data_IF_288153716767
#
_entry.id   IF_288153716767
#
_cell.length_a   1.000
_cell.length_b   1.000
_cell.length_c   1.000
_cell.angle_alpha   90.00
_cell.angle_beta   90.00
_cell.angle_gamma   90.00
#
_symmetry.space_group_name_H-M   'P 1'
#
loop_
_entity.id
_entity.type
_entity.pdbx_description
1 polymer ?
#
# COMPACT_ATOMS: atom_id res chain seq x y z
N UNK A 1 -9.25 5.94 -0.34
CA UNK A 1 -8.61 4.75 -1.40
C UNK A 1 -9.00 5.54 -2.69
N UNK A 2 -10.84 5.23 -3.54
CA UNK A 2 -11.06 6.30 -4.18
C UNK A 2 -10.65 7.55 -4.63
N UNK A 3 -10.16 8.71 -3.53
CA UNK A 3 -10.07 9.91 -3.63
C UNK A 3 -8.29 10.13 -4.44
N UNK A 4 -7.95 9.06 -4.16
CA UNK A 4 -6.19 8.75 -4.51
C UNK A 4 -5.87 7.77 -5.39
N UNK A 5 -6.87 7.18 -5.63
CA UNK A 5 -6.30 6.12 -7.23
C UNK A 5 -7.44 6.53 -8.50
N UNK A 6 -8.76 7.02 -7.83
CA UNK A 6 -9.95 6.83 -8.96
C UNK A 6 -10.56 5.81 -8.29
N UNK A 7 -11.56 6.01 -9.79
CA UNK A 7 -12.72 4.84 -10.03
C UNK A 7 -12.65 3.76 -10.82
N UNK A 8 -10.99 3.25 -10.83
CA UNK A 8 -10.60 2.49 -12.28
C UNK A 8 -9.52 1.52 -11.62
N UNK A 9 -9.45 0.06 -11.81
CA UNK A 9 -8.47 -0.52 -12.04
C UNK A 9 -6.97 -0.29 -11.69
N UNK A 10 -5.88 0.00 -10.82
CA UNK A 10 -5.21 0.41 -10.71
C UNK A 10 -4.04 -0.59 -12.03
N UNK A 11 -4.32 -1.62 -12.41
CA UNK A 11 -3.92 -3.04 -13.14
C UNK A 11 -3.81 -3.23 -14.61
N UNK A 12 -5.41 -2.63 -14.68
CA UNK A 12 -5.71 -2.65 -16.14
C UNK A 12 -6.87 -1.10 -16.55
N UNK A 13 -7.28 -0.69 -15.70
CA UNK A 13 -8.07 0.79 -15.92
C UNK A 13 -9.63 0.08 -15.86
N UNK A 14 -9.82 -1.16 -15.90
CA UNK A 14 -11.54 -1.32 -16.04
C UNK A 14 -12.37 -1.17 -14.91
N UNK A 15 -13.41 -1.17 -14.77
CA UNK A 15 -14.73 -1.33 -13.79
C UNK A 15 -15.74 -1.96 -14.27
N UNK A 16 -16.38 -2.19 -12.61
CA UNK A 16 -16.07 -1.90 -11.83
C UNK A 16 -15.08 -2.39 -11.03
N UNK A 17 -14.73 -1.29 -9.86
CA UNK A 17 -13.57 -2.19 -8.59
C UNK A 17 -14.43 -2.45 -7.44
N UNK A 18 -13.40 -2.96 -6.92
CA UNK A 18 -13.65 -3.52 -5.57
C UNK A 18 -12.23 -3.61 -4.55
N UNK A 19 -12.26 -2.80 -3.23
CA UNK A 19 -11.00 -2.67 -2.48
C UNK A 19 -10.32 -4.10 -2.12
N UNK A 20 -9.11 -3.92 -2.66
CA UNK A 20 -8.47 -5.14 -2.22
C UNK A 20 -7.17 -4.79 -1.47
N UNK A 21 -6.95 -5.79 -0.54
CA UNK A 21 -5.66 -5.59 0.64
C UNK A 21 -4.34 -6.20 0.27
N UNK A 22 -3.60 -5.03 -0.06
CA UNK A 22 -2.28 -5.70 -0.70
C UNK A 22 -1.43 -6.81 0.48
N UNK A 23 -1.53 -6.42 1.53
CA UNK A 23 -1.16 -6.85 2.87
C UNK A 23 -2.25 -7.09 3.62
N UNK A 24 -2.25 -8.53 4.08
CA UNK A 24 -3.64 -8.79 4.32
C UNK A 24 -3.99 -8.76 5.94
N UNK A 25 -5.12 -8.42 6.37
CA UNK A 25 -5.18 -7.57 7.46
C UNK A 25 -4.72 -8.83 8.58
N UNK A 26 -4.70 -10.33 8.66
CA UNK A 26 -4.40 -11.28 9.56
C UNK A 26 -2.45 -11.27 9.52
N UNK A 27 -2.06 -10.51 8.80
CA UNK A 27 -0.58 -9.85 9.25
C UNK A 27 -0.60 -8.86 9.17
N UNK A 28 -1.60 -8.08 9.93
CA UNK A 28 -1.37 -6.73 10.24
C UNK A 28 -1.87 -5.50 9.11
N UNK A 29 -2.14 -5.77 7.90
CA UNK A 29 -2.57 -4.92 6.89
C UNK A 29 -3.75 -4.31 7.23
N UNK A 30 -3.81 -3.18 6.97
CA UNK A 30 -4.80 -2.21 7.70
C UNK A 30 -5.64 -1.61 6.67
N UNK A 31 -7.09 -0.91 6.73
CA UNK A 31 -8.13 -0.25 5.82
C UNK A 31 -7.45 1.04 5.73
N UNK A 32 -5.90 1.51 5.40
CA UNK A 32 -5.22 2.44 5.78
C UNK A 32 -5.61 2.86 3.81
N UNK A 33 -5.39 3.67 3.38
CA UNK A 33 -5.63 4.30 1.50
C UNK A 33 -4.29 3.57 0.99
N UNK A 34 -2.98 3.43 1.57
CA UNK A 34 -2.07 3.18 1.54
C UNK A 34 -1.63 1.69 0.87
N UNK A 35 -2.55 0.64 1.86
CA UNK A 35 -2.85 -0.76 1.85
C UNK A 35 -3.70 -1.37 0.81
N UNK A 36 -4.40 -0.54 0.72
CA UNK A 36 -5.79 -0.72 -0.67
C UNK A 36 -5.19 -0.37 -2.06
N UNK A 37 -5.47 -1.16 -2.97
CA UNK A 37 -5.55 -0.75 -4.31
C UNK A 37 -7.26 -1.36 -5.16
N UNK A 38 -7.45 -0.35 -5.62
CA UNK A 38 -8.88 -0.76 -6.69
C UNK A 38 -8.34 -1.56 -7.60
N UNK A 39 -9.04 -2.54 -7.85
CA UNK A 39 -9.16 -3.52 -8.78
C UNK A 39 -10.45 -4.10 -9.31
N UNK A 40 -10.43 -4.32 -10.44
CA UNK A 40 -11.61 -5.35 -11.37
C UNK A 40 -11.61 -6.19 -11.03
N UNK A 41 -12.84 -6.84 -10.86
CA UNK A 41 -13.46 -8.68 -10.69
C UNK A 41 -11.68 -9.29 -11.53
N UNK A 42 -11.71 -9.23 -12.10
CA UNK A 42 -10.92 -10.45 -13.03
C UNK A 42 -9.34 -9.93 -12.30
N UNK A 43 -8.54 -9.35 -12.32
CA UNK A 43 -7.13 -8.54 -11.32
C UNK A 43 -7.36 -8.99 -10.03
N UNK A 44 -8.51 -8.59 -9.18
CA UNK A 44 -9.36 -8.91 -7.84
C UNK A 44 -8.90 -10.26 -7.71
N UNK A 45 -9.57 -11.34 -8.44
CA UNK A 45 -9.47 -12.86 -8.38
C UNK A 45 -7.97 -13.27 -8.52
N UNK A 46 -7.55 -12.43 -9.54
CA UNK A 46 -6.01 -12.90 -9.72
C UNK A 46 -5.27 -12.85 -8.71
N UNK A 47 -5.37 -11.17 -7.58
CA UNK A 47 -3.86 -11.39 -6.71
C UNK A 47 -4.76 -12.06 -5.74
N UNK A 48 -6.13 -12.89 -5.42
CA UNK A 48 -6.07 -13.86 -4.30
C UNK A 48 -5.38 -15.51 -5.10
N UNK A 49 -5.53 -15.70 -6.13
CA UNK A 49 -4.80 -17.00 -6.64
C UNK A 49 -3.77 -17.06 -6.90
N UNK A 50 -3.05 -16.05 -7.58
CA UNK A 50 -1.51 -15.88 -8.07
C UNK A 50 -0.62 -15.10 -7.04
N UNK A 51 0.11 -16.15 -6.34
CA UNK A 51 1.37 -15.24 -5.56
C UNK A 51 2.06 -14.73 -6.11
N UNK A 52 2.40 -14.40 -7.38
CA UNK A 52 3.65 -13.73 -8.08
C UNK A 52 2.97 -12.49 -8.39
N UNK A 53 1.37 -12.53 -8.95
CA UNK A 53 0.60 -11.45 -8.98
C UNK A 53 0.89 -10.88 -7.60
N UNK A 54 0.16 -11.10 -6.38
CA UNK A 54 0.08 -10.35 -5.43
C UNK A 54 1.64 -10.16 -4.79
N UNK A 55 2.68 -10.52 -5.23
CA UNK A 55 3.55 -10.20 -4.37
C UNK A 55 4.42 -8.68 -5.61
N UNK A 56 3.92 -8.83 -6.73
CA UNK A 56 4.01 -8.27 -8.12
C UNK A 56 2.96 -6.34 -7.25
N UNK A 57 1.73 -6.76 -6.91
CA UNK A 57 1.31 -5.85 -6.27
C UNK A 57 1.82 -4.99 -5.40
N UNK A 58 2.36 -5.62 -4.46
CA UNK A 58 3.02 -5.28 -3.21
C UNK A 58 4.55 -4.77 -3.17
N UNK A 59 5.23 -5.54 -4.14
CA UNK A 59 6.44 -4.68 -4.68
C UNK A 59 6.37 -3.52 -5.49
N UNK A 60 4.96 -3.19 -6.48
CA UNK A 60 4.87 -2.09 -7.32
C UNK A 60 4.33 -0.80 -5.98
N UNK A 61 3.65 -1.35 -5.17
CA UNK A 61 2.94 -0.71 -3.86
C UNK A 61 4.43 -0.12 -2.87
N UNK A 62 4.94 -0.95 -2.62
CA UNK A 62 6.07 -0.60 -1.67
C UNK A 62 7.57 0.43 -2.42
N UNK A 63 7.63 0.46 -3.17
CA UNK A 63 8.46 1.34 -4.61
C UNK A 63 7.58 2.53 -4.53
N UNK A 64 6.35 3.18 -4.70
CA UNK A 64 5.90 3.92 -4.19
C UNK A 64 5.43 4.53 -3.16
N UNK A 65 5.23 3.91 -2.01
CA UNK A 65 5.06 4.66 -0.84
C UNK A 65 5.82 3.75 0.28
N UNK A 66 7.23 3.36 0.30
CA UNK A 66 7.92 2.59 0.73
C UNK A 66 7.82 1.28 1.67
N UNK A 67 8.38 0.31 1.97
CA UNK A 67 8.23 -0.79 2.45
C UNK A 67 7.03 -1.13 3.66
N UNK A 68 6.56 0.15 4.37
CA UNK A 68 5.96 -0.20 5.26
C UNK A 68 4.75 0.23 5.55
N UNK A 69 4.27 0.76 3.82
CA UNK A 69 2.86 1.36 3.38
C UNK A 69 1.77 0.50 4.10
N UNK A 70 1.69 -0.79 4.31
CA UNK A 70 0.85 -2.04 5.16
C UNK A 70 0.45 -1.53 6.56
N UNK A 71 1.35 -0.51 7.28
CA UNK A 71 1.48 -1.15 8.59
C UNK A 71 1.18 0.39 9.03
N UNK A 72 0.13 -0.34 10.94
CA UNK A 72 -0.68 0.86 11.31
C UNK A 72 0.35 1.41 12.69
N UNK A 73 0.04 2.82 13.01
CA UNK A 73 0.55 3.19 13.91
C UNK A 73 1.13 2.51 15.50
N UNK A 74 0.45 1.24 15.68
CA UNK A 74 0.35 0.09 16.99
C UNK A 74 1.45 -0.89 16.25
N UNK A 75 1.73 -0.86 15.06
CA UNK A 75 2.91 -1.64 14.39
C UNK A 75 4.02 -0.93 14.17
N UNK A 76 4.07 -0.04 13.75
CA UNK A 76 5.30 1.15 13.75
C UNK A 76 5.85 1.19 15.36
N UNK A 77 5.15 1.43 15.75
CA UNK A 77 5.32 1.71 17.87
C UNK A 77 6.33 0.31 18.08
N UNK A 78 5.31 -0.84 17.95
CA UNK A 78 5.90 -1.98 18.18
C UNK A 78 7.11 -2.32 18.20
N UNK A 79 7.22 -1.68 16.53
CA UNK A 79 8.41 -2.17 16.22
C UNK A 79 9.95 -1.13 15.95
N UNK A 80 9.30 0.08 17.06
CA UNK A 80 10.31 0.77 17.10
C UNK A 80 10.83 1.85 16.18
N UNK A 81 9.95 2.04 15.45
CA UNK A 81 9.78 2.69 14.12
C UNK A 81 9.70 4.34 14.26
N UNK A 82 8.58 4.47 15.10
CA UNK A 82 8.12 6.03 15.52
C UNK A 82 8.20 6.09 17.12
N UNK A 83 8.36 7.20 17.79
CA UNK A 83 8.44 7.29 19.30
C UNK A 83 6.87 6.80 20.11
N UNK A 84 5.81 7.04 19.37
CA UNK A 84 4.92 6.96 19.95
C UNK A 84 3.60 6.66 19.42
N UNK A 85 2.57 6.33 19.71
CA UNK A 85 1.41 6.30 18.54
C UNK A 85 0.12 7.44 18.07
N UNK A 86 1.07 8.83 18.13
CA UNK A 86 0.40 9.75 17.95
C UNK A 86 -0.11 9.46 16.13
N UNK A 87 -0.67 10.33 15.54
CA UNK A 87 -1.13 10.51 14.07
C UNK A 87 -0.03 11.15 13.80
N UNK A 88 0.80 12.24 14.39
CA UNK A 88 1.77 13.62 13.63
C UNK A 88 2.58 12.77 13.71
N UNK A 89 3.15 11.21 14.70
CA UNK A 89 4.66 10.56 14.53
C UNK A 89 4.33 9.77 13.49
N UNK A 90 2.88 9.04 13.04
CA UNK A 90 2.52 8.22 12.19
C UNK A 90 2.69 8.70 10.76
N UNK A 91 2.17 9.78 10.55
CA UNK A 91 2.07 10.48 9.13
C UNK A 91 3.16 11.04 8.71
N UNK A 92 4.30 11.63 10.00
CA UNK A 92 5.57 12.17 9.48
C UNK A 92 6.21 11.15 9.24
N UNK A 93 6.31 9.74 9.26
CA UNK A 93 7.12 9.08 9.13
C UNK A 93 6.78 8.22 7.92
N UNK A 94 5.87 8.16 7.40
CA UNK A 94 5.03 7.65 6.44
C UNK A 94 5.44 8.16 4.98
N UNK A 95 5.19 9.88 5.05
CA UNK A 95 5.50 10.95 4.36
C UNK A 95 7.20 11.03 4.00
N UNK A 96 7.87 10.44 5.21
CA UNK A 96 9.16 10.18 5.12
C UNK A 96 9.66 8.86 4.06
N UNK A 97 8.50 7.91 4.58
CA UNK A 97 8.91 6.64 3.21
C UNK A 97 8.72 7.25 1.86
N UNK A 98 7.30 7.88 1.29
CA UNK A 98 6.86 8.45 0.72
C UNK A 98 7.97 8.79 -0.19
N UNK A 99 8.72 10.20 0.39
CA UNK A 99 9.68 10.75 -0.18
C UNK A 99 11.24 9.94 -0.56
N UNK A 100 11.62 9.09 0.59
CA UNK A 100 12.58 8.36 0.27
C UNK A 100 12.08 7.53 -1.16
N UNK A 101 10.67 6.70 -1.20
CA UNK A 101 10.69 5.93 -2.44
C UNK A 101 10.54 6.48 -3.46
N UNK A 102 10.33 7.57 -3.62
CA UNK A 102 10.02 8.64 -4.55
C UNK A 102 11.25 9.52 -5.01
N UNK A 103 12.47 9.33 -4.55
CA UNK A 103 13.93 10.06 -4.71
C UNK A 103 14.28 8.53 -5.09
N UNK A 104 14.26 7.51 -4.87
CA UNK A 104 15.26 6.06 -5.13
C UNK A 104 14.78 6.13 -6.82
N UNK A 105 13.13 6.18 -7.04
CA UNK A 105 12.54 6.16 -8.10
C UNK A 105 13.02 7.20 -9.28
N UNK A 106 13.63 8.03 -9.03
CA UNK A 106 14.31 9.17 -9.93
C UNK A 106 15.77 9.11 -10.31
N UNK A 107 16.45 8.28 -9.34
CA UNK A 107 17.96 8.60 -9.36
C UNK A 107 18.53 7.40 -10.05
N UNK A 108 17.25 6.17 -10.47
CA UNK A 108 17.72 5.16 -11.28
C UNK A 108 17.24 5.48 -12.81
N UNK A 109 16.89 6.83 -13.72
CA UNK A 109 16.32 7.07 -14.89
C UNK A 109 17.08 7.65 -15.67
#
# INVERSE_FOLDING_TARGET
MIDRYGNYCQECGHTPIAAHHLVFRSSIGTGNWRNLCPLCDKCHRRAHTSFEFAEYLRNKRAAELGPHFGKDKYTLFKERLIPNTEDSSYERFMKGEEEHAAHSRKGNN
#
